data_IF_368383786200
#
_entry.id   IF_368383786200
#
_cell.length_a   1.000
_cell.length_b   1.000
_cell.length_c   1.000
_cell.angle_alpha   90.00
_cell.angle_beta   90.00
_cell.angle_gamma   90.00
#
_symmetry.space_group_name_H-M   'P 1'
#
loop_
_entity.id
_entity.type
_entity.pdbx_description
1 polymer ?
#
# COMPACT_ATOMS: atom_id res chain seq x y z
N UNK A 1 45.63 47.95 -33.49
CA UNK A 1 44.83 48.11 -34.72
C UNK A 1 44.74 46.29 -34.76
N UNK A 2 43.39 45.83 -35.15
CA UNK A 2 42.86 44.44 -34.71
C UNK A 2 43.78 43.40 -35.37
N UNK A 3 43.78 41.89 -35.16
CA UNK A 3 43.01 40.97 -35.78
C UNK A 3 41.86 40.04 -34.66
N UNK A 4 41.14 40.13 -34.80
CA UNK A 4 39.94 38.71 -33.89
C UNK A 4 40.41 37.50 -34.49
N UNK A 5 40.54 36.13 -34.15
CA UNK A 5 40.61 35.14 -34.53
C UNK A 5 39.19 34.37 -34.01
N UNK A 6 38.03 34.31 -34.51
CA UNK A 6 36.74 33.86 -34.21
C UNK A 6 37.04 32.23 -34.31
N UNK A 7 37.06 31.41 -33.07
CA UNK A 7 37.00 30.59 -33.86
C UNK A 7 35.40 29.69 -32.59
N UNK A 8 34.67 29.72 -34.00
CA UNK A 8 33.37 29.03 -33.85
C UNK A 8 33.58 27.27 -33.21
N UNK A 9 33.29 26.97 -32.09
CA UNK A 9 33.90 25.73 -31.34
C UNK A 9 31.73 25.64 -31.82
N UNK A 10 31.47 24.08 -32.49
CA UNK A 10 30.42 23.93 -32.79
C UNK A 10 30.34 22.96 -30.68
N UNK A 11 28.74 23.80 -30.19
CA UNK A 11 28.51 22.97 -29.03
C UNK A 11 27.44 21.80 -29.41
N UNK A 12 27.97 20.80 -29.58
CA UNK A 12 26.83 19.77 -29.60
C UNK A 12 26.17 20.19 -28.55
N UNK A 13 24.78 20.20 -28.69
CA UNK A 13 23.92 20.32 -27.71
C UNK A 13 23.37 18.84 -27.41
N UNK A 14 23.91 17.69 -26.44
CA UNK A 14 23.12 16.63 -26.34
C UNK A 14 22.26 16.98 -25.32
N UNK A 15 20.92 17.25 -26.07
CA UNK A 15 19.61 17.34 -25.88
C UNK A 15 19.82 16.03 -24.95
N UNK A 16 19.83 16.44 -23.17
CA UNK A 16 19.62 15.36 -22.02
C UNK A 16 17.55 15.61 -22.44
N UNK A 17 17.25 14.11 -22.66
CA UNK A 17 15.66 14.04 -22.65
C UNK A 17 15.73 13.99 -21.08
N UNK A 18 14.78 15.02 -20.80
CA UNK A 18 14.77 14.96 -19.06
C UNK A 18 13.41 14.52 -19.36
N UNK A 19 13.85 13.06 -18.65
CA UNK A 19 12.71 12.24 -18.15
C UNK A 19 11.54 12.61 -17.43
N UNK A 20 10.36 12.60 -17.79
CA UNK A 20 9.41 13.29 -16.75
C UNK A 20 8.88 12.62 -16.31
N UNK A 21 9.07 13.24 -14.99
CA UNK A 21 8.75 12.72 -13.69
C UNK A 21 7.98 11.97 -13.57
N UNK A 22 7.89 10.56 -13.61
CA UNK A 22 6.55 9.75 -13.42
C UNK A 22 6.40 9.84 -11.88
N UNK A 23 5.31 9.76 -11.32
CA UNK A 23 4.53 9.71 -9.98
C UNK A 23 4.76 8.29 -9.77
N UNK A 24 5.44 7.58 -8.69
CA UNK A 24 5.64 6.44 -8.26
C UNK A 24 4.46 6.27 -7.20
N UNK A 25 4.05 4.91 -7.24
CA UNK A 25 2.93 4.48 -6.66
C UNK A 25 3.34 3.42 -5.31
N UNK A 26 2.42 3.93 -4.31
CA UNK A 26 2.82 2.86 -2.85
C UNK A 26 1.16 2.14 -3.20
N UNK A 27 1.59 1.17 -3.10
CA UNK A 27 0.40 0.09 -3.15
C UNK A 27 0.07 -0.65 -1.66
N UNK A 28 -1.13 -0.95 -1.25
CA UNK A 28 -1.21 -1.62 -0.44
C UNK A 28 -2.21 -2.79 -0.44
N UNK A 29 -2.70 -3.55 0.13
CA UNK A 29 -3.76 -4.81 0.47
C UNK A 29 -4.80 -4.63 1.53
N UNK A 30 -5.96 -4.52 0.39
CA UNK A 30 -7.32 -3.99 1.36
C UNK A 30 -7.41 -4.67 2.46
N UNK A 31 -6.48 -5.22 3.64
CA UNK A 31 -6.76 -5.99 4.58
C UNK A 31 -5.86 -5.50 5.72
N UNK A 32 -6.60 -5.23 6.95
CA UNK A 32 -5.84 -5.05 8.03
C UNK A 32 -5.21 -6.81 8.43
N UNK A 33 -4.02 -6.77 9.09
CA UNK A 33 -3.10 -7.95 9.41
C UNK A 33 -3.67 -8.20 10.78
N UNK A 34 -4.81 -8.72 11.42
CA UNK A 34 -5.18 -9.11 12.95
C UNK A 34 -3.88 -10.70 13.68
N UNK A 35 -2.96 -9.95 13.82
CA UNK A 35 -1.74 -10.78 13.94
C UNK A 35 -2.01 -11.90 15.36
N UNK A 36 -2.32 -11.16 16.06
CA UNK A 36 -2.40 -12.18 17.45
C UNK A 36 -4.22 -12.62 17.51
N UNK A 37 -4.58 -13.57 18.33
CA UNK A 37 -6.13 -13.68 18.92
C UNK A 37 -6.20 -12.65 19.33
N UNK A 38 -5.72 -11.89 20.03
CA UNK A 38 -6.60 -10.52 21.01
C UNK A 38 -7.19 -9.41 19.61
N UNK A 39 -6.19 -9.35 18.58
CA UNK A 39 -6.26 -8.64 17.32
C UNK A 39 -7.49 -9.23 16.61
N UNK A 40 -7.50 -10.62 16.65
CA UNK A 40 -8.57 -11.22 15.97
C UNK A 40 -10.09 -10.88 16.51
N UNK A 41 -10.25 -10.64 17.71
CA UNK A 41 -11.70 -9.88 18.36
C UNK A 41 -12.13 -8.56 17.94
N UNK A 42 -11.23 -8.07 16.92
CA UNK A 42 -11.53 -6.64 16.57
C UNK A 42 -12.62 -7.19 15.58
N UNK A 43 -13.64 -6.82 15.21
CA UNK A 43 -14.59 -6.56 13.72
C UNK A 43 -13.73 -6.19 12.59
N UNK A 44 -14.65 -6.65 11.50
CA UNK A 44 -14.48 -6.10 10.22
C UNK A 44 -14.92 -5.14 9.77
N UNK A 45 -16.10 -4.38 10.06
CA UNK A 45 -15.98 -3.05 10.16
C UNK A 45 -15.06 -2.36 10.98
N UNK A 46 -14.70 -2.47 12.21
CA UNK A 46 -13.42 -1.88 13.05
C UNK A 46 -12.25 -1.65 12.24
N UNK A 47 -11.87 -2.86 11.80
CA UNK A 47 -11.03 -3.17 11.12
C UNK A 47 -11.19 -2.25 9.42
N UNK A 48 -12.19 -2.07 8.71
CA UNK A 48 -12.82 -1.26 7.93
C UNK A 48 -12.04 0.21 7.69
N UNK A 49 -13.24 0.53 8.98
CA UNK A 49 -12.62 2.13 9.45
C UNK A 49 -11.76 2.55 9.88
N UNK A 50 -10.45 1.29 10.54
CA UNK A 50 -9.25 1.48 10.66
C UNK A 50 -8.59 1.78 9.62
N UNK A 51 -8.27 1.13 8.27
CA UNK A 51 -7.72 0.63 6.75
C UNK A 51 -8.17 2.21 6.38
N UNK A 52 -9.33 2.84 6.48
CA UNK A 52 -9.83 3.58 5.54
C UNK A 52 -9.72 5.10 6.35
N UNK A 53 -9.03 5.05 7.85
CA UNK A 53 -8.81 5.97 8.39
C UNK A 53 -7.07 6.50 8.17
N UNK A 54 -6.31 5.18 8.24
CA UNK A 54 -4.84 5.28 8.39
C UNK A 54 -4.46 5.44 6.51
N UNK A 55 -5.26 4.93 5.32
CA UNK A 55 -5.01 5.46 4.05
C UNK A 55 -5.14 6.50 3.88
N UNK A 56 -6.60 7.78 4.45
CA UNK A 56 -6.43 9.17 4.39
C UNK A 56 -5.52 9.68 4.93
N UNK A 57 -5.28 9.39 6.36
CA UNK A 57 -3.64 10.21 6.89
C UNK A 57 -2.80 9.86 6.31
N UNK A 58 -2.35 9.05 5.44
CA UNK A 58 -0.88 8.30 4.75
C UNK A 58 -1.28 9.17 3.31
N UNK A 59 -2.28 9.50 2.49
CA UNK A 59 -2.50 10.10 1.58
C UNK A 59 -2.41 11.72 1.97
N UNK A 60 -2.90 12.21 2.98
CA UNK A 60 -2.67 13.22 3.63
C UNK A 60 -1.22 14.00 3.90
N UNK A 61 -0.66 12.89 4.53
CA UNK A 61 0.91 13.19 5.09
C UNK A 61 1.94 12.94 3.77
N UNK A 62 2.00 12.33 2.73
CA UNK A 62 2.55 12.04 1.79
C UNK A 62 1.98 12.39 0.32
N UNK A 63 1.66 13.30 -0.32
CA UNK A 63 0.83 13.84 -1.00
C UNK A 63 1.41 13.71 -2.07
N UNK A 64 2.66 12.98 -2.17
CA UNK A 64 3.42 13.19 -3.42
C UNK A 64 3.66 11.87 -4.06
N UNK A 65 3.20 10.49 -3.60
CA UNK A 65 3.00 9.02 -4.36
C UNK A 65 1.14 9.15 -4.68
N UNK A 66 1.22 8.31 -5.76
CA UNK A 66 -0.01 7.36 -5.54
C UNK A 66 -0.40 6.40 -4.84
N UNK A 67 -1.66 6.00 -4.35
CA UNK A 67 -2.13 4.93 -3.18
C UNK A 67 -2.80 4.42 -4.03
N UNK A 68 -2.65 3.04 -4.45
CA UNK A 68 -3.10 2.43 -5.15
C UNK A 68 -3.55 0.63 -4.53
N UNK A 69 -4.79 0.43 -4.29
CA UNK A 69 -5.04 -0.79 -3.76
C UNK A 69 -4.22 -2.06 -4.91
N UNK A 70 -3.53 -2.61 -4.21
CA UNK A 70 -3.85 -4.19 -5.08
C UNK A 70 -4.61 -4.57 -5.33
N UNK A 71 -5.07 -5.45 -6.66
CA UNK A 71 -6.35 -6.22 -6.53
C UNK A 71 -6.26 -7.56 -5.65
N UNK A 72 -7.53 -7.75 -5.77
CA UNK A 72 -7.81 -8.73 -4.89
C UNK A 72 -7.57 -10.53 -4.99
N UNK A 73 -7.38 -10.53 -6.46
CA UNK A 73 -6.92 -11.73 -7.43
C UNK A 73 -5.43 -11.62 -7.28
N UNK A 74 -4.46 -10.08 -6.76
CA UNK A 74 -3.05 -10.80 -6.48
C UNK A 74 -3.07 -10.81 -5.02
N UNK A 75 -4.02 -10.38 -4.65
CA UNK A 75 -3.47 -10.60 -2.85
C UNK A 75 -4.28 -11.48 -2.08
N UNK A 76 -5.34 -12.38 -2.71
CA UNK A 76 -6.00 -13.70 -2.01
C UNK A 76 -5.53 -14.55 -1.39
N UNK A 77 -4.53 -14.97 -1.72
CA UNK A 77 -3.48 -15.83 -1.60
C UNK A 77 -2.65 -15.43 -0.33
N UNK A 78 -2.57 -14.15 0.18
CA UNK A 78 -1.50 -13.54 1.11
C UNK A 78 -2.74 -13.40 1.89
N UNK A 79 -3.68 -12.85 1.92
CA UNK A 79 -5.06 -12.28 2.74
C UNK A 79 -5.12 -13.80 3.43
N UNK A 80 -5.50 -15.35 2.83
CA UNK A 80 -5.65 -16.22 3.08
C UNK A 80 -4.60 -16.61 4.83
N UNK A 81 -3.63 -17.09 3.96
CA UNK A 81 -2.20 -17.77 5.01
C UNK A 81 -1.94 -16.85 5.80
N UNK A 82 -2.28 -14.91 5.25
CA UNK A 82 -1.58 -14.08 6.95
C UNK A 82 -3.23 -14.18 7.92
N UNK A 83 -4.33 -14.76 7.02
CA UNK A 83 -5.45 -14.51 8.88
C UNK A 83 -4.98 -16.14 8.95
N UNK A 84 -4.65 -17.08 8.67
CA UNK A 84 -4.56 -18.67 9.34
C UNK A 84 -3.43 -18.31 10.24
N UNK A 85 -2.96 -17.46 10.20
CA UNK A 85 -1.71 -17.62 11.81
C UNK A 85 -1.68 -16.74 12.64
N UNK A 86 -1.61 -17.13 13.47
CA UNK A 86 -1.59 -16.92 15.01
C UNK A 86 -0.55 -16.29 15.64
N UNK A 87 0.49 -15.98 14.93
CA UNK A 87 1.79 -14.94 14.87
C UNK A 87 2.48 -14.86 14.03
N UNK A 88 2.76 -13.32 13.41
CA UNK A 88 3.91 -13.65 12.27
C UNK A 88 4.59 -12.41 12.96
N UNK A 89 5.81 -12.06 12.37
CA UNK A 89 6.75 -11.16 12.67
C UNK A 89 6.63 -10.52 11.29
N UNK A 90 7.40 -9.11 11.70
CA UNK A 90 6.96 -8.49 9.71
C UNK A 90 8.52 -9.25 8.82
N UNK A 91 8.82 -9.71 8.95
CA UNK A 91 9.97 -10.55 8.63
C UNK A 91 9.27 -11.80 7.89
N UNK A 92 8.82 -12.32 8.77
CA UNK A 92 7.53 -13.23 8.13
C UNK A 92 6.46 -12.60 7.25
N UNK A 93 5.57 -11.55 7.51
CA UNK A 93 4.96 -11.09 6.82
C UNK A 93 5.72 -10.81 5.33
N UNK A 94 7.03 -10.35 5.25
CA UNK A 94 8.22 -9.82 4.16
C UNK A 94 8.14 -11.06 2.99
N UNK A 95 8.25 -12.18 3.77
CA UNK A 95 8.47 -13.46 3.26
C UNK A 95 7.21 -13.98 2.99
N UNK A 96 6.15 -14.13 3.70
CA UNK A 96 4.52 -14.15 2.57
C UNK A 96 4.24 -13.37 1.41
N UNK A 97 4.62 -12.25 1.92
CA UNK A 97 4.09 -11.39 0.30
C UNK A 97 5.45 -11.74 -0.58
N UNK A 98 6.32 -12.15 -0.13
CA UNK A 98 7.51 -12.47 -1.33
C UNK A 98 6.90 -13.94 -2.15
N UNK A 99 6.84 -14.58 -1.42
CA UNK A 99 5.60 -15.79 -1.87
C UNK A 99 4.69 -15.68 -2.58
N UNK A 100 3.53 -14.77 -2.21
CA UNK A 100 2.21 -14.48 -2.59
C UNK A 100 2.22 -13.45 -3.68
N UNK A 101 2.71 -12.13 -3.04
CA UNK A 101 2.12 -11.05 -3.82
C UNK A 101 3.26 -10.39 -5.03
N UNK A 102 4.80 -10.23 -4.39
CA UNK A 102 5.91 -10.24 -4.86
C UNK A 102 5.93 -10.78 -6.70
N UNK A 103 5.42 -12.18 -6.69
CA UNK A 103 5.60 -12.52 -8.17
C UNK A 103 4.61 -12.08 -9.30
N UNK A 104 3.44 -11.44 -8.52
CA UNK A 104 2.82 -11.09 -9.63
C UNK A 104 2.81 -9.33 -9.90
N UNK A 105 3.77 -8.64 -8.94
CA UNK A 105 4.04 -7.29 -9.27
C UNK A 105 5.37 -7.39 -10.17
N UNK A 106 6.40 -8.55 -9.87
CA UNK A 106 7.31 -8.24 -10.89
C UNK A 106 7.05 -8.35 -12.29
N UNK A 107 6.05 -9.35 -12.54
CA UNK A 107 5.35 -9.58 -14.00
C UNK A 107 4.78 -8.16 -14.46
N UNK A 108 4.37 -7.56 -13.25
CA UNK A 108 3.31 -6.33 -14.03
C UNK A 108 4.70 -5.38 -15.10
N UNK A 109 5.96 -4.83 -13.30
CA UNK A 109 7.02 -3.95 -13.37
C UNK A 109 7.57 -4.56 -15.21
N UNK A 110 8.35 -6.00 -15.06
CA UNK A 110 8.22 -6.83 -16.57
C UNK A 110 7.41 -6.13 -17.79
N UNK A 111 6.23 -5.89 -17.56
CA UNK A 111 5.70 -5.53 -18.26
C UNK A 111 5.84 -3.99 -19.14
N UNK A 112 6.00 -3.27 -18.04
CA UNK A 112 6.55 -1.84 -17.95
C UNK A 112 7.74 -1.51 -18.80
N UNK A 113 8.82 -2.43 -18.70
CA UNK A 113 9.88 -2.21 -19.29
C UNK A 113 9.88 -3.34 -21.01
N UNK A 114 8.91 -3.67 -21.04
CA UNK A 114 8.33 -4.82 -22.69
C UNK A 114 8.11 -3.50 -23.39
N UNK A 115 7.06 -2.50 -22.58
CA UNK A 115 6.18 -1.23 -23.38
C UNK A 115 6.89 -0.61 -23.79
N UNK A 116 8.16 0.05 -22.73
CA UNK A 116 9.37 0.80 -22.87
C UNK A 116 10.29 0.44 -24.42
N UNK A 117 10.67 -0.59 -24.00
CA UNK A 117 11.52 -1.90 -25.25
C UNK A 117 10.83 -1.79 -26.70
N UNK A 118 9.29 -2.36 -26.51
CA UNK A 118 8.87 -1.97 -27.82
C UNK A 118 8.46 -0.76 -28.38
N UNK A 119 8.61 0.30 -27.61
CA UNK A 119 8.09 1.84 -28.10
C UNK A 119 6.95 2.01 -28.25
N UNK A 120 6.37 1.65 -28.57
CA UNK A 120 4.61 1.42 -28.35
C UNK A 120 4.57 3.10 -28.28
N UNK A 121 4.28 3.79 -29.56
CA UNK A 121 4.30 5.36 -29.45
C UNK A 121 2.71 5.52 -29.98
N UNK A 122 1.68 4.80 -30.18
CA UNK A 122 0.48 5.17 -30.24
C UNK A 122 -0.21 4.77 -28.95
N UNK A 123 -1.41 5.27 -28.66
CA UNK A 123 -2.35 4.92 -27.71
C UNK A 123 -3.01 3.94 -28.12
N UNK A 124 -2.98 3.59 -29.10
CA UNK A 124 -4.39 2.72 -29.54
C UNK A 124 -3.17 0.95 -29.18
N UNK A 125 -1.61 0.92 -29.55
CA UNK A 125 -1.34 -0.54 -28.98
C UNK A 125 -0.74 -0.13 -27.68
N UNK A 126 -0.41 0.94 -27.22
CA UNK A 126 -0.52 0.95 -25.67
C UNK A 126 -1.99 0.20 -24.96
N UNK A 127 -3.01 0.92 -25.27
CA UNK A 127 -4.19 0.43 -24.93
C UNK A 127 -4.17 -1.38 -24.97
N UNK A 128 -3.98 -1.72 -26.10
CA UNK A 128 -4.29 -3.18 -26.48
C UNK A 128 -3.52 -3.91 -25.89
N UNK A 129 -2.27 -3.69 -26.30
CA UNK A 129 -1.46 -4.67 -24.95
C UNK A 129 -1.63 -4.64 -23.48
N UNK A 130 -2.04 -3.15 -22.52
CA UNK A 130 -2.31 -3.16 -21.33
C UNK A 130 -3.64 -4.04 -21.54
N UNK A 131 -4.34 -3.95 -22.23
CA UNK A 131 -5.71 -4.78 -21.95
C UNK A 131 -5.33 -6.13 -22.45
N UNK A 132 -4.76 -6.95 -23.38
CA UNK A 132 -4.37 -8.60 -23.39
C UNK A 132 -3.54 -8.98 -22.21
N UNK A 133 -2.34 -7.82 -21.19
CA UNK A 133 -1.50 -8.42 -20.08
C UNK A 133 -2.60 -8.25 -19.17
N UNK A 134 -3.75 -7.50 -18.97
CA UNK A 134 -4.44 -7.35 -17.97
C UNK A 134 -5.44 -8.78 -17.73
N UNK A 135 -5.70 -9.38 -18.91
CA UNK A 135 -6.23 -10.73 -18.90
C UNK A 135 -5.69 -11.94 -18.92
N UNK A 136 -4.46 -11.42 -19.05
CA UNK A 136 -3.43 -13.05 -18.63
C UNK A 136 -3.39 -12.94 -17.53
N UNK A 137 -3.38 -11.34 -16.54
CA UNK A 137 -2.75 -11.48 -14.99
C UNK A 137 -3.90 -11.89 -14.51
N UNK A 138 -5.51 -12.01 -15.11
CA UNK A 138 -6.59 -11.79 -14.33
C UNK A 138 -7.12 -10.88 -13.47
N UNK A 139 -6.45 -9.16 -14.12
CA UNK A 139 -6.70 -8.07 -13.71
C UNK A 139 -7.46 -7.17 -14.32
N UNK A 140 -7.84 -6.22 -14.55
CA UNK A 140 -8.38 -4.77 -15.18
C UNK A 140 -7.14 -4.30 -15.87
N UNK A 141 -7.86 -4.16 -16.89
CA UNK A 141 -6.71 -3.02 -17.47
C UNK A 141 -6.42 -1.68 -16.70
N UNK A 142 -7.45 -0.93 -16.27
CA UNK A 142 -7.29 0.00 -15.20
C UNK A 142 -6.44 -0.31 -13.66
N UNK A 143 -6.52 -1.23 -13.08
CA UNK A 143 -5.90 -1.49 -12.27
C UNK A 143 -4.45 -2.11 -12.85
N UNK A 144 -3.76 -3.14 -13.53
CA UNK A 144 -3.19 -2.52 -14.37
C UNK A 144 -2.00 -1.37 -14.41
N UNK A 145 -2.97 -0.47 -15.06
CA UNK A 145 -1.97 0.41 -14.99
C UNK A 145 -1.60 1.26 -14.24
N UNK A 146 -2.10 1.18 -12.95
CA UNK A 146 -2.50 2.04 -11.59
C UNK A 146 -1.18 1.67 -10.57
N UNK A 147 -1.45 0.26 -11.02
CA UNK A 147 0.16 -0.65 -10.15
C UNK A 147 1.13 -0.77 -11.02
N UNK A 148 1.49 -0.38 -11.78
CA UNK A 148 2.63 -1.00 -12.90
C UNK A 148 3.99 0.31 -12.70
N UNK A 149 3.52 1.10 -11.57
CA UNK A 149 4.37 1.90 -10.83
C UNK A 149 4.75 1.67 -9.44
N UNK A 150 4.44 0.27 -8.98
CA UNK A 150 4.07 0.08 -7.50
C UNK A 150 5.50 -0.32 -7.21
N UNK A 151 6.80 0.27 -6.51
CA UNK A 151 7.58 -0.38 -6.00
C UNK A 151 7.70 -0.90 -3.94
N UNK A 152 6.57 -0.09 -3.72
CA UNK A 152 6.59 0.20 -2.52
C UNK A 152 5.16 -0.71 -1.79
N UNK A 153 4.99 -1.11 -0.54
CA UNK A 153 3.90 -1.45 -0.36
C UNK A 153 3.89 -1.67 1.16
N UNK A 154 2.46 -1.26 1.44
CA UNK A 154 2.55 -0.68 3.05
C UNK A 154 1.12 -1.89 3.19
N UNK A 155 1.43 -2.32 4.71
CA UNK A 155 0.69 -3.23 5.74
C UNK A 155 -0.01 -2.89 6.62
N UNK A 156 -0.61 -2.41 7.29
CA UNK A 156 -1.58 -2.67 8.67
C UNK A 156 -1.53 -3.83 9.63
N UNK A 157 -0.99 -3.88 10.12
CA UNK A 157 -1.04 -4.88 10.98
C UNK A 157 -1.85 -4.40 13.08
N UNK A 158 -2.20 -5.31 13.63
CA UNK A 158 -2.94 -5.11 14.54
C UNK A 158 -2.28 -6.04 15.01
N UNK A 159 -1.32 -5.89 16.40
CA UNK A 159 -0.79 -6.57 17.40
C UNK A 159 -1.64 -7.04 18.67
N UNK A 160 -2.56 -6.11 18.81
CA UNK A 160 -3.17 -6.31 20.03
C UNK A 160 -4.93 -5.31 20.07
N UNK A 161 -5.69 -6.31 20.28
CA UNK A 161 -7.12 -5.38 20.40
C UNK A 161 -7.57 -5.68 21.89
N UNK A 162 -8.40 -4.70 22.40
CA UNK A 162 -8.85 -5.22 24.06
C UNK A 162 -10.14 -4.33 24.31
N UNK A 163 -11.39 -4.68 24.37
CA UNK A 163 -12.72 -4.05 24.22
C UNK A 163 -13.10 -4.67 26.14
N UNK A 164 -13.03 -3.52 27.11
CA UNK A 164 -13.08 -3.74 28.70
C UNK A 164 -14.44 -2.61 28.88
N UNK A 165 -15.08 -3.16 29.63
CA UNK A 165 -16.65 -2.64 29.95
C UNK A 165 -16.47 -2.85 31.14
N UNK A 166 -16.40 -1.49 32.03
CA UNK A 166 -16.80 -1.36 33.28
C UNK A 166 -18.16 -0.52 34.11
N UNK A 167 -18.55 -1.31 35.06
CA UNK A 167 -19.78 -0.21 35.30
C UNK A 167 -19.51 -0.06 36.74
N UNK A 168 -19.99 1.30 37.09
CA UNK A 168 -19.63 1.65 38.57
C UNK A 168 -20.76 2.76 38.74
N UNK A 169 -21.51 2.41 40.04
CA UNK A 169 -22.71 3.40 40.07
C UNK A 169 -23.78 3.19 39.34
N UNK A 170 -23.83 2.50 38.32
CA UNK A 170 -24.57 2.34 37.29
C UNK A 170 -24.61 3.05 36.08
N UNK A 171 -23.44 3.33 35.76
CA UNK A 171 -23.18 3.81 34.74
C UNK A 171 -21.59 2.87 33.82
N UNK A 172 -22.07 2.60 32.95
CA UNK A 172 -21.49 1.87 32.35
C UNK A 172 -20.35 2.62 31.23
N UNK A 173 -19.32 2.35 31.22
CA UNK A 173 -18.03 2.63 30.62
C UNK A 173 -17.36 1.51 29.46
N UNK A 174 -17.12 1.62 28.23
CA UNK A 174 -16.44 1.09 27.65
C UNK A 174 -14.94 1.71 27.27
N UNK A 175 -13.99 0.90 27.43
CA UNK A 175 -12.71 1.31 26.84
C UNK A 175 -11.86 0.30 26.03
N UNK A 176 -11.67 0.67 25.12
CA UNK A 176 -10.76 -0.06 23.59
C UNK A 176 -9.01 0.23 23.91
N UNK A 177 -8.39 -0.72 24.42
CA UNK A 177 -7.47 -0.43 23.58
C UNK A 177 -6.96 -1.53 22.72
N UNK A 178 -5.67 -0.44 21.59
CA UNK A 178 -5.65 -1.40 20.31
C UNK A 178 -3.54 -0.69 20.24
N UNK A 179 -3.10 -1.95 19.88
CA UNK A 179 -1.60 -1.64 19.53
C UNK A 179 -1.70 -2.43 17.80
N UNK A 180 -0.69 -1.61 17.64
CA UNK A 180 -0.61 -2.35 16.22
C UNK A 180 0.54 -1.17 15.42
N UNK A 181 0.68 -0.73 13.53
CA UNK A 181 1.07 -0.17 13.01
C UNK A 181 0.81 -0.44 11.55
N UNK A 182 1.95 0.28 10.89
CA UNK A 182 1.94 0.16 9.21
C UNK A 182 3.73 -0.40 9.01
N UNK A 183 3.56 -1.71 8.53
CA UNK A 183 4.82 -2.12 7.93
C UNK A 183 5.08 -1.89 6.42
N UNK A 184 5.95 -1.27 6.30
CA UNK A 184 6.65 -0.98 4.95
C UNK A 184 7.46 -2.10 4.66
N UNK A 185 7.32 -2.11 3.13
CA UNK A 185 8.06 -2.77 2.40
C UNK A 185 8.33 -2.72 0.89
N UNK A 186 9.43 -2.43 0.44
CA UNK A 186 9.91 -2.54 -0.78
C UNK A 186 10.21 -4.14 -1.42
N UNK A 187 9.94 -3.58 -2.68
CA UNK A 187 10.12 -5.29 -3.88
C UNK A 187 11.62 -4.68 -4.22
N UNK A 188 12.41 -5.74 -4.06
CA UNK A 188 13.85 -5.97 -4.45
C UNK A 188 13.60 -6.88 -5.77
N UNK A 189 14.16 -6.56 -6.68
CA UNK A 189 14.30 -7.76 -8.02
C UNK A 189 15.67 -7.52 -8.74
N UNK A 190 16.07 -9.06 -8.66
CA UNK A 190 17.27 -9.79 -9.40
C UNK A 190 16.83 -10.97 -10.44
N UNK A 191 17.98 -11.13 -11.48
CA UNK A 191 17.74 -12.59 -11.80
C UNK A 191 17.12 -13.81 -11.18
N UNK A 192 16.87 -14.12 -9.73
CA UNK A 192 16.41 -14.98 -9.33
C UNK A 192 14.60 -14.50 -8.61
N UNK A 193 14.27 -13.72 -8.98
CA UNK A 193 13.00 -13.18 -8.97
C UNK A 193 12.97 -11.89 -7.85
N UNK A 194 11.80 -11.58 -7.39
CA UNK A 194 11.54 -10.72 -6.49
C UNK A 194 10.93 -10.79 -4.87
N UNK A 195 11.44 -10.38 -3.75
CA UNK A 195 11.24 -10.10 -2.52
C UNK A 195 10.68 -8.74 -1.88
N UNK A 196 10.21 -9.12 -0.77
CA UNK A 196 9.19 -8.13 -0.33
C UNK A 196 10.72 -7.47 1.19
N UNK A 197 11.24 -6.35 0.91
CA UNK A 197 12.13 -6.22 2.22
C UNK A 197 11.62 -5.09 3.11
N UNK A 198 11.41 -5.87 4.15
CA UNK A 198 11.46 -4.55 5.28
C UNK A 198 11.78 -3.60 5.11
N UNK A 199 11.33 -1.87 4.99
CA UNK A 199 11.88 -1.31 5.18
C UNK A 199 11.80 -0.81 6.42
N UNK A 200 10.85 -0.80 6.95
CA UNK A 200 10.11 0.31 8.16
C UNK A 200 8.86 -0.43 8.46
N UNK A 201 8.94 -0.41 9.92
CA UNK A 201 8.25 -0.70 10.98
C UNK A 201 7.92 0.46 12.28
N UNK A 202 6.27 0.85 11.73
CA UNK A 202 5.97 1.84 12.84
C UNK A 202 4.72 1.38 13.61
N UNK A 203 5.18 1.47 14.69
CA UNK A 203 3.69 1.04 15.73
C UNK A 203 3.73 2.04 16.69
N UNK A 204 2.28 1.85 17.08
CA UNK A 204 1.78 3.10 17.89
C UNK A 204 0.26 1.85 18.91
N UNK A 205 0.38 3.03 19.49
CA UNK A 205 -0.74 2.45 21.06
C UNK A 205 -1.51 3.06 21.21
N UNK A 206 -3.02 3.39 21.25
CA UNK A 206 -4.13 3.80 21.58
C UNK A 206 -5.00 3.16 22.39
N UNK A 207 -5.68 3.97 23.66
CA UNK A 207 -6.39 3.94 23.97
C UNK A 207 -7.80 4.78 24.26
N UNK A 208 -9.02 3.97 24.41
CA UNK A 208 -9.62 5.42 23.95
C UNK A 208 -11.21 4.67 25.29
N UNK A 209 -12.22 5.81 25.49
CA UNK A 209 -13.39 5.61 26.89
C UNK A 209 -14.28 6.03 25.93
N UNK A 210 -15.81 5.81 26.47
CA UNK A 210 -16.76 6.61 26.09
C UNK A 210 -17.65 5.36 27.15
N UNK A 211 -18.52 6.30 27.66
CA UNK A 211 -19.35 6.08 28.19
C UNK A 211 -20.62 5.48 27.71
N UNK A 212 -21.16 4.25 27.99
CA UNK A 212 -22.11 3.49 26.98
C UNK A 212 -23.53 4.41 26.88
N UNK A 213 -23.84 4.42 25.48
CA UNK A 213 -24.87 5.07 25.07
C UNK A 213 -25.39 6.35 25.35
N UNK A 214 -24.40 6.85 25.82
CA UNK A 214 -23.95 8.42 25.37
C UNK A 214 -23.20 8.86 23.74
N UNK A 215 -24.20 10.42 23.82
CA UNK A 215 -24.05 10.49 22.05
C UNK A 215 -22.45 11.54 21.66
N UNK A 216 -21.68 11.06 21.20
CA UNK A 216 -20.82 11.63 21.35
C UNK A 216 -20.15 12.50 19.43
N UNK A 217 -19.67 13.26 19.15
CA UNK A 217 -19.41 13.79 17.63
C UNK A 217 -18.15 13.28 17.54
N UNK A 218 -18.13 12.48 16.06
CA UNK A 218 -17.00 11.92 15.15
C UNK A 218 -17.32 12.09 13.61
N UNK A 219 -16.12 12.83 13.22
CA UNK A 219 -15.62 13.29 11.73
C UNK A 219 -17.42 14.01 11.53
N UNK A 220 -17.81 14.72 12.38
CA UNK A 220 -19.34 15.89 11.70
C UNK A 220 -20.54 14.94 12.17
N UNK A 221 -20.43 13.56 12.36
CA UNK A 221 -21.50 12.57 12.47
C UNK A 221 -21.72 12.39 13.80
N UNK A 222 -23.39 12.50 14.23
CA UNK A 222 -23.77 11.32 15.69
C UNK A 222 -23.59 10.45 15.79
N UNK A 223 -22.20 9.45 16.72
CA UNK A 223 -22.34 8.42 17.32
C UNK A 223 -22.46 7.48 18.37
N UNK A 224 -22.90 6.62 19.16
CA UNK A 224 -23.28 6.18 20.44
C UNK A 224 -21.86 5.63 20.58
N UNK A 225 -21.72 5.90 22.07
CA UNK A 225 -20.49 5.39 22.86
C UNK A 225 -21.24 3.72 22.93
N UNK A 226 -20.06 2.75 22.94
CA UNK A 226 -21.03 1.13 22.75
C UNK A 226 -19.26 0.69 22.91
#
# INVERSE_FOLDING_TARGET
MWILAVLSGFLAVQGYAVERYERKTVSYVNFIWKATPSAREMTDEQAEMLLETLKKHIIDEMPRFDYEPLPGELTEKFVQRAGAQDSLSVEGAGKLLSETVAPAIVRILDLKKEMKARGLVSEEERRSFVVQKAKELGITAEHLEKVMNSAYLFLPVVTHYERKVKEEKGEKTVSYSLKGGLAWFHLEVDERGGWMVPLKVVEAHGVGQAEQDSTYRWRGKKVKGD
#
